data_IF_567674669425
#
_entry.id   IF_567674669425
#
_cell.length_a   1.000
_cell.length_b   1.000
_cell.length_c   1.000
_cell.angle_alpha   90.00
_cell.angle_beta   90.00
_cell.angle_gamma   90.00
#
_symmetry.space_group_name_H-M   'P 1'
#
loop_
_entity.id
_entity.type
_entity.pdbx_description
1 polymer ?
#
# COMPACT_ATOMS: atom_id res chain seq x y z
N UNK A 1 -6.42 -3.09 16.24
CA UNK A 1 -5.45 -1.46 17.08
C UNK A 1 -6.71 -0.43 17.20
N UNK A 2 -6.35 0.38 18.60
CA UNK A 2 -7.53 1.52 18.36
C UNK A 2 -6.62 2.65 18.21
N UNK A 3 -8.07 3.12 17.78
CA UNK A 3 -7.66 4.41 16.76
C UNK A 3 -8.69 5.79 17.51
N UNK A 4 -8.11 6.79 18.16
CA UNK A 4 -8.75 8.07 18.68
C UNK A 4 -9.23 8.78 17.76
N UNK A 5 -10.18 8.93 17.28
CA UNK A 5 -10.66 9.63 16.51
C UNK A 5 -10.92 11.33 17.27
N UNK A 6 -10.54 12.14 17.16
CA UNK A 6 -10.58 13.09 18.08
C UNK A 6 -11.03 14.61 17.16
N UNK A 7 -11.77 15.93 18.00
CA UNK A 7 -12.49 16.86 17.18
C UNK A 7 -13.38 17.90 18.24
N UNK A 8 -14.74 17.50 18.00
CA UNK A 8 -15.16 18.14 18.68
C UNK A 8 -15.32 17.31 19.42
N UNK A 9 -15.62 16.05 19.55
CA UNK A 9 -15.74 15.12 20.52
C UNK A 9 -14.72 13.67 20.27
N UNK A 10 -14.57 13.48 21.37
CA UNK A 10 -13.76 11.63 21.16
C UNK A 10 -13.71 10.37 21.06
N UNK A 11 -13.45 9.67 20.35
CA UNK A 11 -14.17 8.72 19.96
C UNK A 11 -13.03 7.71 20.27
N UNK A 12 -13.30 6.47 19.82
CA UNK A 12 -12.35 5.43 19.93
C UNK A 12 -12.51 4.34 19.23
N UNK A 13 -12.46 4.00 18.19
CA UNK A 13 -12.79 3.23 17.01
C UNK A 13 -11.77 1.64 17.20
N UNK A 14 -12.39 0.52 17.11
CA UNK A 14 -11.50 -0.75 16.83
C UNK A 14 -11.35 -0.97 15.94
N UNK A 15 -10.16 -1.06 15.11
CA UNK A 15 -9.46 -1.99 13.83
C UNK A 15 -9.64 -3.00 14.10
N UNK A 16 -9.78 -4.11 13.66
CA UNK A 16 -9.77 -5.55 13.54
C UNK A 16 -9.59 -6.58 12.56
N UNK A 17 -9.52 -7.89 12.86
CA UNK A 17 -9.02 -8.61 11.37
C UNK A 17 -8.40 -8.12 10.95
N UNK A 18 -7.28 -7.70 11.21
CA UNK A 18 -6.19 -7.19 10.67
C UNK A 18 -4.81 -8.28 10.80
N UNK A 19 -4.01 -8.57 9.91
CA UNK A 19 -2.79 -9.50 10.12
C UNK A 19 -1.51 -8.62 9.54
N UNK A 20 -0.26 -8.89 9.43
CA UNK A 20 1.01 -8.76 9.00
C UNK A 20 1.84 -9.40 8.41
N UNK A 21 2.09 -8.78 7.03
CA UNK A 21 3.53 -10.22 6.77
C UNK A 21 5.16 -8.91 6.48
N UNK A 22 5.75 -9.44 6.49
CA UNK A 22 7.16 -8.67 6.00
C UNK A 22 7.23 -8.31 4.80
N UNK A 23 7.49 -6.57 4.37
CA UNK A 23 7.80 -6.30 3.35
C UNK A 23 9.18 -6.79 2.44
N UNK A 24 9.92 -7.59 3.22
CA UNK A 24 11.11 -8.05 2.23
C UNK A 24 11.27 -9.22 2.38
N UNK A 25 9.81 -10.32 2.62
CA UNK A 25 9.83 -11.96 2.70
C UNK A 25 9.32 -11.62 1.56
N UNK A 26 8.89 -13.36 1.12
CA UNK A 26 8.43 -13.94 -0.18
C UNK A 26 7.05 -13.85 0.34
N UNK A 27 6.40 -13.67 1.38
CA UNK A 27 4.85 -13.49 1.62
C UNK A 27 4.04 -12.57 1.08
N UNK A 28 4.83 -11.51 1.34
CA UNK A 28 3.86 -9.96 0.08
C UNK A 28 4.28 -10.29 -1.32
N UNK A 29 4.90 -11.02 -1.57
CA UNK A 29 4.94 -11.47 -3.00
C UNK A 29 3.39 -12.40 -3.26
N UNK A 30 3.55 -13.45 -2.40
CA UNK A 30 2.24 -14.56 -2.49
C UNK A 30 0.89 -13.85 -2.41
N UNK A 31 0.90 -12.78 -1.43
CA UNK A 31 0.04 -11.96 -1.28
C UNK A 31 -0.62 -10.83 -2.59
N UNK A 32 0.26 -10.13 -3.44
CA UNK A 32 0.17 -9.41 -4.45
C UNK A 32 -0.43 -10.23 -5.15
N UNK A 33 -0.44 -11.68 -6.00
CA UNK A 33 -0.61 -12.28 -6.74
C UNK A 33 -1.75 -12.75 -6.51
N UNK A 34 -2.51 -12.48 -5.43
CA UNK A 34 -4.22 -12.76 -5.04
C UNK A 34 -4.98 -11.93 -4.72
N UNK A 35 -4.42 -10.59 -3.62
CA UNK A 35 -5.16 -9.55 -3.68
C UNK A 35 -5.95 -8.41 -4.91
N UNK A 36 -7.14 -8.00 -4.44
CA UNK A 36 -7.80 -7.12 -5.78
C UNK A 36 -7.16 -5.70 -5.41
N UNK A 37 -6.48 -4.82 -4.39
CA UNK A 37 -5.91 -3.60 -3.88
C UNK A 37 -4.63 -3.34 -3.36
N UNK A 38 -3.99 -3.07 -4.08
CA UNK A 38 -2.70 -2.49 -3.07
C UNK A 38 -2.61 -1.16 -2.86
N UNK A 39 -2.07 -0.87 -1.78
CA UNK A 39 -2.50 0.98 -1.12
C UNK A 39 -0.70 0.73 -0.29
N UNK A 40 -0.30 2.55 -0.50
CA UNK A 40 0.93 2.53 -0.22
C UNK A 40 0.70 3.82 1.08
N UNK A 41 1.90 3.75 2.09
CA UNK A 41 1.76 5.23 3.12
C UNK A 41 3.25 5.06 3.48
N UNK A 42 4.25 5.28 2.66
CA UNK A 42 5.24 4.88 3.08
C UNK A 42 6.53 5.88 2.81
N UNK A 43 6.31 7.09 2.19
CA UNK A 43 7.01 7.80 1.80
C UNK A 43 7.82 7.57 0.56
N UNK A 44 8.86 8.76 -0.36
CA UNK A 44 8.91 8.48 -1.63
C UNK A 44 10.48 7.64 -1.56
N UNK A 45 11.25 7.58 -0.35
CA UNK A 45 12.45 6.84 -0.46
C UNK A 45 11.82 5.42 -0.11
N UNK A 46 10.58 4.69 0.02
CA UNK A 46 10.59 3.54 0.62
C UNK A 46 9.58 3.24 -0.51
N UNK A 47 8.69 3.83 -1.29
CA UNK A 47 8.08 4.06 -2.20
C UNK A 47 8.78 3.16 -3.50
N UNK A 48 9.97 3.74 -3.64
CA UNK A 48 11.14 3.05 -4.51
C UNK A 48 11.76 1.60 -4.22
N UNK A 49 11.95 1.17 -3.22
CA UNK A 49 12.47 0.36 -2.26
C UNK A 49 11.28 -0.85 -2.68
N UNK A 50 9.95 -0.89 -1.95
CA UNK A 50 9.05 -1.76 -2.09
C UNK A 50 8.85 -2.21 -3.91
N UNK A 51 9.35 -1.37 -4.24
CA UNK A 51 9.25 -1.89 -6.14
C UNK A 51 9.16 -3.03 -6.71
N UNK A 52 10.45 -3.26 -6.39
CA UNK A 52 11.03 -4.95 -6.32
C UNK A 52 9.68 -6.32 -6.07
N UNK A 53 9.45 -5.80 -4.91
CA UNK A 53 8.68 -6.80 -4.46
C UNK A 53 7.31 -6.68 -4.96
N UNK A 54 6.52 -5.82 -5.63
CA UNK A 54 5.54 -5.61 -5.85
C UNK A 54 5.72 -6.15 -7.48
N UNK A 55 7.13 -5.56 -8.58
CA UNK A 55 6.78 -6.58 -9.71
C UNK A 55 7.18 -7.87 -9.69
N UNK A 56 7.63 -8.60 -8.38
CA UNK A 56 8.09 -10.04 -8.46
C UNK A 56 6.47 -10.30 -8.39
N UNK A 57 5.41 -10.17 -7.36
CA UNK A 57 4.18 -10.29 -7.16
C UNK A 57 3.42 -10.20 -7.88
N UNK A 58 3.47 -9.26 -9.41
CA UNK A 58 2.62 -9.48 -10.33
C UNK A 58 3.27 -10.15 -11.17
N UNK A 59 4.63 -10.28 -11.42
CA UNK A 59 4.84 -11.25 -12.30
C UNK A 59 4.29 -13.03 -11.70
N UNK A 60 4.19 -13.18 -10.76
CA UNK A 60 3.40 -14.65 -9.85
C UNK A 60 2.00 -14.38 -10.16
N UNK A 61 1.34 -13.48 -10.30
CA UNK A 61 -0.23 -12.77 -10.42
C UNK A 61 0.14 -13.53 -12.21
N UNK A 62 0.53 -13.03 -12.97
CA UNK A 62 0.40 -13.15 -14.48
C UNK A 62 0.62 -14.56 -14.61
N UNK A 63 1.87 -15.17 -13.84
CA UNK A 63 2.40 -16.85 -13.50
C UNK A 63 1.07 -17.87 -13.18
N UNK A 64 0.62 -17.13 -12.34
CA UNK A 64 -0.73 -18.04 -11.70
C UNK A 64 -1.91 -17.72 -12.68
N UNK A 65 -2.41 -16.91 -14.01
CA UNK A 65 -3.11 -16.63 -14.66
C UNK A 65 -4.34 -15.94 -13.65
N UNK A 66 -3.96 -15.20 -13.02
CA UNK A 66 -4.83 -14.31 -12.38
C UNK A 66 -5.39 -13.25 -13.03
N UNK A 67 -5.95 -12.77 -14.36
CA UNK A 67 -6.69 -12.14 -14.87
C UNK A 67 -7.95 -10.88 -14.10
N UNK A 68 -8.12 -11.48 -12.63
CA UNK A 68 -8.88 -10.68 -11.66
C UNK A 68 -8.21 -9.29 -12.29
N UNK A 69 -8.77 -7.69 -12.17
CA UNK A 69 -7.82 -6.56 -12.51
C UNK A 69 -8.20 -6.09 -10.97
N UNK A 70 -6.11 -5.70 -11.06
CA UNK A 70 -5.74 -5.05 -9.69
C UNK A 70 -5.59 -3.64 -9.65
N UNK A 71 -5.87 -3.13 -9.10
CA UNK A 71 -5.68 -1.42 -8.75
C UNK A 71 -4.65 -1.25 -7.88
N UNK A 72 -3.70 -0.36 -7.62
CA UNK A 72 -2.44 0.03 -6.83
C UNK A 72 -2.93 1.72 -6.67
N UNK A 73 -3.10 1.97 -5.44
CA UNK A 73 -3.12 3.18 -4.85
C UNK A 73 -2.03 3.90 -3.67
N UNK A 74 -1.32 4.93 -4.39
CA UNK A 74 -0.15 5.11 -3.36
C UNK A 74 -0.69 6.20 -2.56
N UNK A 75 -0.92 6.42 -1.46
CA UNK A 75 -1.69 7.22 -0.58
C UNK A 75 -0.63 7.93 0.33
N UNK A 76 -0.08 8.73 -0.42
CA UNK A 76 1.46 9.76 -0.59
C UNK A 76 1.39 11.12 -0.39
N UNK A 77 1.97 11.75 0.94
CA UNK A 77 1.98 13.48 0.59
C UNK A 77 3.00 13.80 -0.49
N UNK A 78 2.36 13.05 -2.02
CA UNK A 78 3.08 13.37 -3.48
C UNK A 78 2.34 13.35 -4.31
N UNK A 79 2.16 14.42 -5.31
CA UNK A 79 1.56 14.67 -6.38
C UNK A 79 2.03 13.50 -7.33
N UNK A 80 0.36 13.06 -7.24
CA UNK A 80 0.47 11.72 -8.63
C UNK A 80 1.97 10.60 -8.14
N UNK A 81 1.66 10.50 -6.81
CA UNK A 81 2.13 9.03 -6.37
C UNK A 81 2.32 7.74 -6.80
N UNK A 82 1.02 7.38 -7.19
CA UNK A 82 1.00 6.35 -7.68
C UNK A 82 1.67 6.32 -9.57
N UNK A 83 1.57 7.00 -10.20
CA UNK A 83 2.60 7.30 -10.93
C UNK A 83 3.89 6.81 -10.91
N UNK A 84 4.21 7.62 -9.95
CA UNK A 84 5.66 7.80 -9.69
C UNK A 84 6.36 5.85 -9.30
N UNK A 85 5.10 5.58 -8.55
CA UNK A 85 5.60 4.36 -7.89
C UNK A 85 5.16 2.95 -9.02
N UNK A 86 4.70 3.41 -10.28
CA UNK A 86 4.14 2.76 -11.28
C UNK A 86 5.40 2.88 -12.45
N UNK A 87 6.17 4.05 -12.41
CA UNK A 87 8.21 4.21 -12.75
C UNK A 87 8.65 3.48 -12.26
N UNK A 88 8.52 3.25 -10.90
CA UNK A 88 9.68 2.32 -10.29
C UNK A 88 9.22 0.60 -10.35
N UNK A 89 8.06 0.54 -10.59
CA UNK A 89 7.80 -1.37 -10.74
C UNK A 89 7.90 -1.56 -12.34
N UNK A 90 7.50 -0.15 -13.00
CA UNK A 90 7.82 -0.43 -14.47
C UNK A 90 9.02 -0.96 -14.87
N UNK A 91 10.26 0.03 -13.79
CA UNK A 91 11.61 -0.57 -14.11
C UNK A 91 12.42 -1.75 -13.47
N UNK A 92 11.77 -1.71 -12.90
CA UNK A 92 11.83 -3.73 -12.09
C UNK A 92 11.34 -4.77 -12.47
N UNK A 93 10.49 -4.72 -13.81
CA UNK A 93 9.56 -5.60 -14.09
C UNK A 93 10.20 -6.10 -15.46
N UNK A 94 10.16 -7.43 -15.44
CA UNK A 94 10.81 -8.12 -16.81
C UNK A 94 10.10 -7.57 -17.97
N UNK A 95 10.63 -7.60 -18.63
CA UNK A 95 9.79 -6.75 -20.52
C UNK A 95 8.88 -7.41 -20.95
N UNK A 96 8.90 -9.03 -20.61
CA UNK A 96 7.32 -10.28 -21.33
C UNK A 96 6.31 -9.78 -20.13
N UNK A 97 6.55 -9.41 -18.87
CA UNK A 97 5.67 -8.49 -18.22
C UNK A 97 4.97 -7.41 -18.02
N UNK A 98 5.65 -6.54 -19.14
CA UNK A 98 4.80 -5.13 -18.96
C UNK A 98 3.56 -4.98 -19.74
N UNK A 99 3.77 -5.81 -20.85
CA UNK A 99 2.16 -5.65 -21.86
C UNK A 99 1.04 -6.19 -20.78
N UNK A 100 0.79 -7.16 -19.75
CA UNK A 100 -0.02 -7.91 -19.46
C UNK A 100 -0.05 -7.52 -18.01
N UNK A 101 0.91 -6.15 -17.74
CA UNK A 101 0.45 -5.42 -16.50
C UNK A 101 0.16 -4.31 -17.08
N UNK A 102 0.12 -3.41 -17.83
CA UNK A 102 -1.00 -2.31 -18.38
C UNK A 102 -2.13 -2.79 -19.03
N UNK A 103 -2.75 -3.88 -19.39
CA UNK A 103 -4.14 -4.69 -19.46
C UNK A 103 -4.86 -4.86 -18.17
N UNK A 104 -3.98 -5.55 -17.03
CA UNK A 104 -4.76 -5.89 -16.31
C UNK A 104 -4.74 -4.71 -14.50
N UNK A 105 -3.41 -4.33 -14.82
CA UNK A 105 -2.90 -3.41 -13.76
C UNK A 105 -3.38 -2.31 -13.71
N UNK A 106 -4.50 -1.51 -12.67
CA UNK A 106 -4.87 0.06 -12.64
C UNK A 106 -3.53 0.76 -11.81
N UNK A 107 -3.40 1.73 -12.18
CA UNK A 107 -2.52 2.84 -11.59
C UNK A 107 -2.98 3.87 -11.26
N UNK A 108 -3.59 4.05 -9.77
CA UNK A 108 -4.59 5.17 -9.57
C UNK A 108 -3.75 5.84 -8.54
N UNK A 109 -4.03 7.50 -8.98
CA UNK A 109 -3.25 8.51 -8.59
C UNK A 109 -4.17 8.86 -7.70
N UNK A 110 -3.92 9.15 -6.48
CA UNK A 110 -4.79 9.99 -5.16
C UNK A 110 -4.58 10.77 -4.62
N UNK A 111 -4.86 11.50 -3.86
CA UNK A 111 -4.87 13.08 -2.93
C UNK A 111 -5.45 12.40 -1.91
N UNK A 112 -4.63 12.56 -0.84
CA UNK A 112 -4.93 11.91 0.75
C UNK A 112 -4.54 13.28 1.62
N UNK A 113 -5.49 13.69 2.29
CA UNK A 113 -5.92 14.72 3.74
C UNK A 113 -6.40 14.04 5.13
N UNK A 114 -5.09 14.00 5.81
CA UNK A 114 -5.79 13.62 7.44
C UNK A 114 -4.57 14.17 8.25
N UNK A 115 -4.87 14.71 9.28
CA UNK A 115 -3.66 15.00 10.23
C UNK A 115 -4.04 14.22 11.23
N UNK A 116 -2.58 13.58 11.38
CA UNK A 116 -2.12 12.39 12.07
C UNK A 116 -1.14 12.96 12.66
N UNK A 117 -0.79 13.62 14.25
CA UNK A 117 -0.37 13.87 15.01
C UNK A 117 0.95 12.58 15.27
N UNK A 118 2.13 13.53 15.52
CA UNK A 118 3.27 12.02 16.15
C UNK A 118 2.41 11.00 17.31
N UNK A 119 2.55 9.72 17.55
CA UNK A 119 2.13 9.14 18.84
C UNK A 119 2.56 9.68 19.77
N UNK A 120 1.84 10.28 20.92
CA UNK A 120 2.61 10.43 22.12
C UNK A 120 1.26 8.98 22.90
N UNK A 121 2.14 8.00 22.56
CA UNK A 121 1.69 6.72 23.19
C UNK A 121 1.40 6.71 24.66
N UNK A 122 0.36 7.49 25.36
CA UNK A 122 0.56 7.22 26.58
C UNK A 122 -0.30 5.77 27.19
N UNK A 123 -0.42 4.99 26.54
CA UNK A 123 -0.72 3.64 26.68
C UNK A 123 0.61 2.22 26.69
N UNK A 124 2.00 2.78 26.20
CA UNK A 124 2.89 2.02 25.47
C UNK A 124 2.47 1.01 24.48
N UNK A 125 1.13 1.06 23.83
CA UNK A 125 0.57 0.49 22.55
C UNK A 125 1.53 0.86 21.33
N UNK A 126 2.26 -0.13 20.66
CA UNK A 126 3.07 0.52 19.21
C UNK A 126 1.91 0.51 18.48
N UNK A 127 0.82 0.48 18.17
CA UNK A 127 -0.24 -0.05 17.16
C UNK A 127 -1.49 1.65 17.54
N UNK A 128 -1.48 1.92 18.59
CA UNK A 128 -2.17 3.16 18.83
C UNK A 128 -1.91 4.32 18.02
N UNK A 129 -3.15 4.93 17.65
CA UNK A 129 -2.82 5.63 16.77
C UNK A 129 -4.29 6.88 17.12
N UNK A 130 -3.55 8.64 16.60
CA UNK A 130 -4.62 9.53 16.91
C UNK A 130 -4.95 10.52 15.95
N UNK A 131 -5.88 10.76 15.41
CA UNK A 131 -6.29 11.39 13.88
C UNK A 131 -7.51 12.49 14.15
N UNK A 132 -7.67 13.02 13.34
CA UNK A 132 -8.50 13.94 13.60
C UNK A 132 -10.16 13.55 12.93
N UNK A 133 -11.19 13.79 13.11
CA UNK A 133 -12.05 13.57 12.48
C UNK A 133 -12.74 14.15 11.09
#
# INVERSE_FOLDING_TARGET
YQVHVVGETEQVDTVSGVNAVSSIGDDVVDLIAQVDLVTTAVGPVVLERIAPAIAKGLVKRKEQGNESPLNIIACENMVRGTTQLKGHIMNALPEDAKAWVEEHVGFVDSAVDRIVPPSASATNDPLEVTVET
#
